data_IF_094840727344
#
_entry.id   IF_094840727344
#
_cell.length_a   1.000
_cell.length_b   1.000
_cell.length_c   1.000
_cell.angle_alpha   90.00
_cell.angle_beta   90.00
_cell.angle_gamma   90.00
#
_symmetry.space_group_name_H-M   'P 1'
#
loop_
_entity.id
_entity.type
_entity.pdbx_description
1 polymer ?
#
# COMPACT_ATOMS: atom_id res chain seq x y z
N UNK A 1 -14.16 10.09 -30.86
CA UNK A 1 -13.80 8.98 -29.44
C UNK A 1 -14.48 9.43 -28.06
N UNK A 2 -14.95 8.98 -27.10
CA UNK A 2 -15.25 9.01 -25.60
C UNK A 2 -14.35 10.11 -25.10
N UNK A 3 -14.53 11.13 -24.18
CA UNK A 3 -13.10 11.98 -23.80
C UNK A 3 -12.62 10.31 -22.53
N UNK A 4 -11.61 11.24 -22.53
CA UNK A 4 -10.97 10.22 -21.28
C UNK A 4 -11.15 10.35 -19.81
N UNK A 5 -12.35 9.43 -19.11
CA UNK A 5 -11.78 10.07 -17.55
C UNK A 5 -10.35 10.80 -17.13
N UNK A 6 -11.11 11.95 -16.03
CA UNK A 6 -9.45 12.47 -15.38
C UNK A 6 -8.77 11.08 -14.68
N UNK A 7 -10.25 10.77 -13.58
CA UNK A 7 -9.40 9.26 -12.76
C UNK A 7 -10.36 7.97 -13.44
N UNK A 8 -9.40 6.69 -12.91
CA UNK A 8 -10.21 5.86 -12.58
C UNK A 8 -9.39 5.44 -11.47
N UNK A 9 -10.64 5.19 -10.60
CA UNK A 9 -10.55 4.39 -9.36
C UNK A 9 -10.88 3.00 -9.22
N UNK A 10 -9.80 1.99 -9.04
CA UNK A 10 -10.09 0.22 -9.12
C UNK A 10 -10.33 -0.13 -7.86
N UNK A 11 -11.20 -1.24 -7.52
CA UNK A 11 -11.27 -1.86 -6.37
C UNK A 11 -11.02 -3.70 -7.25
N UNK A 12 -10.15 -3.96 -6.83
CA UNK A 12 -10.06 -5.42 -7.18
C UNK A 12 -10.76 -5.96 -5.81
N UNK A 13 -11.62 -7.34 -5.90
CA UNK A 13 -12.13 -7.82 -5.00
C UNK A 13 -12.37 -9.18 -5.01
N UNK A 14 -12.78 -10.00 -3.98
CA UNK A 14 -13.03 -11.65 -4.07
C UNK A 14 -13.46 -11.71 -2.84
N UNK A 15 -14.85 -11.90 -3.22
CA UNK A 15 -15.89 -12.74 -1.62
C UNK A 15 -15.76 -12.08 -0.24
N UNK A 16 -15.92 -10.93 -0.86
CA UNK A 16 -15.68 -9.54 0.33
C UNK A 16 -16.92 -8.17 0.00
N UNK A 17 -18.22 -8.89 -0.10
CA UNK A 17 -19.17 -7.93 -0.74
C UNK A 17 -19.74 -7.23 0.15
N UNK A 18 -19.76 -7.64 1.99
CA UNK A 18 -19.80 -6.77 2.91
C UNK A 18 -18.87 -5.56 3.15
N UNK A 19 -18.10 -5.50 2.68
CA UNK A 19 -16.93 -4.26 2.84
C UNK A 19 -16.63 -3.77 1.21
N UNK A 20 -17.17 -4.64 0.41
CA UNK A 20 -17.29 -4.01 -1.12
C UNK A 20 -18.60 -2.90 -1.12
N UNK A 21 -19.17 -2.79 -0.54
CA UNK A 21 -20.92 -1.51 -0.76
C UNK A 21 -20.42 -0.49 -0.26
N UNK A 22 -19.35 -0.17 0.89
CA UNK A 22 -19.44 0.75 1.62
C UNK A 22 -17.88 1.49 1.25
N UNK A 23 -17.36 0.16 0.64
CA UNK A 23 -15.76 0.73 -0.27
C UNK A 23 -16.72 1.82 -1.32
N UNK A 24 -18.00 1.37 -2.51
CA UNK A 24 -18.00 2.00 -3.54
C UNK A 24 -18.82 2.85 -3.09
N UNK A 25 -19.38 3.12 -1.75
CA UNK A 25 -19.95 4.32 -1.24
C UNK A 25 -19.07 5.43 -1.36
N UNK A 26 -18.11 5.12 -0.64
CA UNK A 26 -16.65 6.64 -0.60
C UNK A 26 -16.27 7.19 -1.81
N UNK A 27 -16.42 5.92 -2.92
CA UNK A 27 -16.05 6.64 -4.50
C UNK A 27 -17.16 7.38 -4.92
N UNK A 28 -18.41 6.63 -4.82
CA UNK A 28 -19.69 7.20 -5.35
C UNK A 28 -20.15 8.70 -4.73
N UNK A 29 -19.45 9.08 -3.64
CA UNK A 29 -19.39 10.13 -2.67
C UNK A 29 -18.83 11.44 -3.22
N UNK A 30 -17.75 11.19 -3.60
CA UNK A 30 -16.88 11.94 -4.77
C UNK A 30 -17.37 13.56 -5.18
N UNK A 31 -16.98 14.41 -4.71
CA UNK A 31 -17.51 15.81 -5.34
C UNK A 31 -16.91 16.30 -6.40
N UNK A 32 -16.83 14.97 -7.60
CA UNK A 32 -15.94 15.42 -8.33
C UNK A 32 -16.54 14.46 -9.28
N UNK A 33 -17.23 14.60 -10.77
CA UNK A 33 -17.50 13.89 -11.81
C UNK A 33 -17.15 13.00 -12.96
N UNK A 34 -15.99 13.59 -13.16
CA UNK A 34 -14.65 13.09 -14.03
C UNK A 34 -13.80 11.63 -13.88
N UNK A 35 -14.52 10.51 -13.52
CA UNK A 35 -13.87 9.86 -12.75
C UNK A 35 -14.71 8.76 -13.51
N UNK A 36 -14.54 7.33 -13.71
CA UNK A 36 -14.71 5.93 -13.84
C UNK A 36 -14.37 5.01 -12.52
N UNK A 37 -15.31 4.22 -11.80
CA UNK A 37 -14.79 2.97 -11.32
C UNK A 37 -14.96 2.11 -11.44
N UNK A 38 -13.46 1.08 -11.44
CA UNK A 38 -13.76 -0.19 -12.08
C UNK A 38 -13.55 -1.17 -10.83
N UNK A 39 -14.66 -2.15 -10.76
CA UNK A 39 -14.82 -3.56 -9.82
C UNK A 39 -14.16 -4.64 -10.54
N UNK A 40 -13.43 -5.00 -10.18
CA UNK A 40 -12.70 -6.57 -10.54
C UNK A 40 -12.80 -7.48 -9.81
N UNK A 41 -14.15 -8.07 -10.02
CA UNK A 41 -14.17 -9.56 -9.35
C UNK A 41 -13.33 -10.98 -9.72
N UNK A 42 -12.54 -11.28 -8.93
CA UNK A 42 -11.98 -12.19 -9.00
C UNK A 42 -12.78 -13.61 -8.80
N UNK A 43 -14.06 -14.03 -9.41
CA UNK A 43 -14.85 -15.22 -9.67
C UNK A 43 -15.31 -15.36 -8.41
N UNK A 44 -16.12 -14.39 -7.99
CA UNK A 44 -16.12 -14.68 -6.60
C UNK A 44 -17.58 -15.39 -6.47
N UNK A 45 -17.97 -16.13 -5.73
CA UNK A 45 -19.07 -16.93 -5.35
C UNK A 45 -20.09 -16.89 -4.30
N UNK A 46 -19.94 -15.33 -3.41
CA UNK A 46 -20.65 -14.66 -2.12
C UNK A 46 -22.00 -13.96 -3.31
N UNK A 47 -22.73 -12.86 -2.51
CA UNK A 47 -23.31 -11.43 -2.85
C UNK A 47 -22.07 -10.39 -4.00
N UNK A 48 -20.92 -10.68 -3.91
CA UNK A 48 -20.46 -9.51 -4.80
C UNK A 48 -20.79 -9.09 -6.14
N UNK A 49 -21.39 -10.09 -7.21
CA UNK A 49 -21.98 -9.23 -8.30
C UNK A 49 -23.04 -8.87 -7.75
N UNK A 50 -24.19 -9.07 -6.84
CA UNK A 50 -25.35 -8.69 -6.47
C UNK A 50 -25.26 -7.51 -5.71
N UNK A 51 -24.13 -6.82 -5.09
CA UNK A 51 -23.67 -5.57 -4.36
C UNK A 51 -23.46 -4.73 -5.32
N UNK A 52 -22.93 -5.06 -6.35
CA UNK A 52 -22.62 -4.06 -7.32
C UNK A 52 -23.84 -3.38 -7.79
N UNK A 53 -24.74 -4.45 -8.43
CA UNK A 53 -25.79 -4.23 -9.10
C UNK A 53 -27.15 -2.97 -8.70
N UNK A 54 -26.58 -3.08 -6.95
CA UNK A 54 -27.50 -2.06 -6.48
C UNK A 54 -27.16 -1.09 -6.70
N UNK A 55 -26.02 -0.57 -7.33
CA UNK A 55 -25.81 0.83 -7.41
C UNK A 55 -26.11 1.09 -9.10
N UNK A 56 -26.90 2.13 -8.76
CA UNK A 56 -27.76 2.63 -10.48
C UNK A 56 -26.86 3.88 -11.05
N UNK A 57 -25.25 4.01 -11.08
CA UNK A 57 -25.03 4.70 -11.72
C UNK A 57 -23.35 4.30 -12.33
N UNK A 58 -23.76 4.98 -13.84
CA UNK A 58 -23.06 4.88 -15.02
C UNK A 58 -21.53 4.95 -15.24
N UNK A 59 -20.81 5.63 -13.93
CA UNK A 59 -19.54 5.34 -13.66
C UNK A 59 -18.91 4.16 -13.51
N UNK A 60 -20.04 3.16 -12.44
CA UNK A 60 -19.46 1.96 -12.20
C UNK A 60 -18.85 1.11 -13.62
N UNK A 61 -18.35 0.30 -13.32
CA UNK A 61 -17.56 -0.66 -14.84
C UNK A 61 -17.24 -1.80 -14.00
N UNK A 62 -18.36 -2.75 -13.84
CA UNK A 62 -18.16 -4.12 -13.18
C UNK A 62 -17.73 -5.02 -14.51
N UNK A 63 -16.70 -5.74 -13.87
CA UNK A 63 -15.64 -6.47 -14.72
C UNK A 63 -15.58 -8.03 -13.97
N UNK A 64 -15.73 -9.14 -14.29
CA UNK A 64 -15.45 -10.51 -13.56
C UNK A 64 -14.13 -11.49 -14.46
N UNK A 65 -13.64 -12.06 -14.08
CA UNK A 65 -12.86 -13.30 -14.08
C UNK A 65 -13.80 -14.61 -14.56
N UNK A 66 -13.85 -15.16 -15.40
CA UNK A 66 -14.58 -16.60 -15.40
C UNK A 66 -13.84 -17.85 -14.78
N UNK A 67 -12.79 -17.17 -14.33
CA UNK A 67 -11.56 -18.28 -13.40
C UNK A 67 -11.28 -17.56 -12.54
N UNK A 68 -10.86 -18.32 -11.05
CA UNK A 68 -9.95 -17.19 -10.05
C UNK A 68 -8.55 -17.55 -10.55
N UNK A 69 -8.23 -16.41 -10.30
CA UNK A 69 -6.80 -15.84 -10.78
C UNK A 69 -6.19 -15.51 -9.76
N UNK A 70 -4.60 -15.50 -9.66
CA UNK A 70 -3.91 -14.91 -8.80
C UNK A 70 -3.86 -13.76 -8.66
N UNK A 71 -3.48 -12.63 -7.53
CA UNK A 71 -3.73 -11.59 -7.25
C UNK A 71 -3.44 -10.30 -8.02
N UNK A 72 -2.10 -10.83 -8.54
CA UNK A 72 -1.38 -9.99 -9.43
C UNK A 72 -2.49 -9.96 -10.42
N UNK A 73 -2.38 -11.07 -11.50
CA UNK A 73 -2.90 -11.37 -12.72
C UNK A 73 -4.32 -10.81 -12.41
N UNK A 74 -5.13 -10.62 -11.52
CA UNK A 74 -6.42 -9.99 -11.31
C UNK A 74 -6.27 -8.32 -11.53
N UNK A 75 -5.37 -8.07 -10.47
CA UNK A 75 -4.76 -6.72 -10.84
C UNK A 75 -4.49 -6.15 -12.12
N UNK A 76 -3.60 -6.87 -12.76
CA UNK A 76 -3.17 -6.87 -14.15
C UNK A 76 -4.45 -6.60 -15.35
N UNK A 77 -5.44 -7.57 -15.21
CA UNK A 77 -6.75 -7.69 -15.54
C UNK A 77 -7.44 -6.55 -15.37
N UNK A 78 -7.71 -6.05 -13.99
CA UNK A 78 -8.10 -5.21 -13.78
C UNK A 78 -7.50 -3.54 -14.55
N UNK A 79 -6.31 -3.47 -14.62
CA UNK A 79 -5.81 -2.67 -14.94
C UNK A 79 -5.71 -2.56 -16.79
N UNK A 80 -6.03 -3.35 -17.13
CA UNK A 80 -6.56 -3.58 -18.65
C UNK A 80 -8.04 -2.57 -18.82
N UNK A 81 -8.63 -2.58 -18.15
CA UNK A 81 -9.78 -1.68 -18.32
C UNK A 81 -9.65 -0.78 -18.21
N UNK A 82 -8.53 -0.20 -17.24
CA UNK A 82 -8.36 1.47 -17.04
C UNK A 82 -8.17 2.54 -18.27
N UNK A 83 -9.16 3.43 -18.23
CA UNK A 83 -9.26 4.15 -19.21
C UNK A 83 -8.64 6.09 -18.65
N UNK A 84 -9.16 6.25 -17.82
CA UNK A 84 -8.37 7.18 -16.73
C UNK A 84 -7.13 7.68 -16.72
N UNK A 85 -7.10 9.07 -16.85
CA UNK A 85 -5.37 9.79 -17.24
C UNK A 85 -4.70 9.42 -15.73
N UNK A 86 -5.20 9.60 -14.42
CA UNK A 86 -4.59 9.10 -13.32
C UNK A 86 -5.30 7.68 -13.10
N UNK A 87 -4.75 6.95 -12.06
CA UNK A 87 -5.03 5.84 -11.87
C UNK A 87 -4.62 5.31 -10.12
N UNK A 88 -5.99 5.01 -9.62
CA UNK A 88 -5.91 4.51 -8.07
C UNK A 88 -6.37 3.04 -7.70
N UNK A 89 -5.30 2.22 -6.99
CA UNK A 89 -6.19 1.11 -6.44
C UNK A 89 -6.10 1.60 -5.15
N UNK A 90 -7.22 1.15 -4.78
CA UNK A 90 -7.79 0.79 -2.98
C UNK A 90 -8.38 -0.53 -3.24
N UNK A 91 -8.26 -1.15 -1.86
CA UNK A 91 -8.59 -2.37 -1.19
C UNK A 91 -10.35 -2.39 -1.42
N UNK A 92 -11.25 -3.45 -1.41
CA UNK A 92 -12.92 -3.70 -0.77
C UNK A 92 -13.11 -3.14 0.42
N UNK A 93 -12.00 -3.19 1.61
CA UNK A 93 -12.47 -3.05 2.69
C UNK A 93 -11.88 -1.90 3.04
N UNK A 94 -11.04 -0.62 2.30
CA UNK A 94 -10.73 0.52 2.50
C UNK A 94 -12.01 2.17 1.96
N UNK A 95 -11.40 2.69 1.97
CA UNK A 95 -12.64 4.19 1.61
C UNK A 95 -11.82 5.24 0.78
N UNK A 96 -12.60 5.97 0.23
CA UNK A 96 -11.97 7.36 -0.55
C UNK A 96 -12.09 8.52 0.44
N UNK A 97 -11.25 9.16 0.84
CA UNK A 97 -11.78 10.46 1.42
C UNK A 97 -12.41 11.32 0.55
N UNK A 98 -13.66 11.97 1.29
CA UNK A 98 -14.63 12.89 1.10
C UNK A 98 -13.62 14.18 0.31
N UNK A 99 -13.79 14.86 -1.50
CA UNK A 99 -12.93 15.52 -1.83
C UNK A 99 -11.11 14.86 -2.44
N UNK A 100 -11.40 13.84 -2.19
CA UNK A 100 -10.01 13.04 -2.44
C UNK A 100 -9.12 13.31 -3.93
N UNK A 101 -10.69 13.55 -4.81
CA UNK A 101 -10.23 13.43 -6.23
C UNK A 101 -10.10 14.69 -6.87
N UNK A 102 -10.71 15.63 -6.31
CA UNK A 102 -10.94 17.59 -6.54
C UNK A 102 -9.90 17.55 -5.66
N UNK A 103 -8.91 17.26 -4.73
CA UNK A 103 -7.78 17.77 -4.19
C UNK A 103 -6.92 17.31 -5.46
N UNK A 104 -6.78 15.97 -5.64
CA UNK A 104 -5.63 15.03 -6.23
C UNK A 104 -6.06 16.63 -8.02
N UNK A 105 -6.98 16.64 -8.27
CA UNK A 105 -7.22 17.54 -9.88
C UNK A 105 -6.30 18.80 -9.55
N UNK A 106 -6.77 19.82 -8.18
CA UNK A 106 -6.34 20.85 -7.68
C UNK A 106 -4.61 21.19 -7.73
N UNK A 107 -3.91 19.67 -6.78
CA UNK A 107 -2.39 19.38 -6.94
C UNK A 107 -2.18 19.30 -8.04
N UNK A 108 -2.92 18.48 -9.45
CA UNK A 108 -1.79 17.79 -10.88
C UNK A 108 -2.03 19.05 -11.89
N UNK A 109 -3.43 20.26 -11.27
CA UNK A 109 -3.22 21.63 -11.91
C UNK A 109 -2.24 22.04 -11.94
N UNK A 110 -2.02 22.20 -10.34
CA UNK A 110 -0.48 23.59 -9.74
C UNK A 110 0.37 23.04 -10.11
N UNK A 111 0.76 21.59 -9.65
CA UNK A 111 2.49 21.16 -10.48
C UNK A 111 2.23 20.60 -11.89
N UNK A 112 2.56 21.24 -12.46
CA UNK A 112 2.95 20.72 -13.96
C UNK A 112 4.00 19.26 -14.24
N UNK A 113 3.42 18.52 -14.83
CA UNK A 113 4.51 17.61 -15.03
C UNK A 113 4.51 16.19 -13.84
N UNK A 114 3.65 16.30 -12.43
CA UNK A 114 3.68 15.30 -11.50
C UNK A 114 2.57 14.29 -12.04
N UNK A 115 3.07 13.30 -12.28
CA UNK A 115 2.93 12.09 -12.51
C UNK A 115 2.45 11.35 -11.52
N UNK A 116 2.90 11.58 -10.08
CA UNK A 116 2.28 10.68 -8.75
C UNK A 116 1.89 11.92 -7.83
N UNK A 117 1.12 11.26 -7.06
CA UNK A 117 0.69 11.58 -5.69
C UNK A 117 0.52 10.41 -4.94
N UNK A 118 1.08 10.57 -3.64
CA UNK A 118 1.06 9.63 -2.63
C UNK A 118 0.99 10.50 -1.29
N UNK A 119 0.46 9.80 -0.54
CA UNK A 119 0.08 9.96 0.64
C UNK A 119 0.64 9.25 2.17
N UNK A 120 0.47 9.50 3.07
CA UNK A 120 1.05 8.81 4.28
C UNK A 120 -0.61 7.66 4.59
N UNK A 121 -0.18 6.71 5.48
CA UNK A 121 -1.25 5.72 5.97
C UNK A 121 -2.16 6.48 7.07
N UNK A 122 -2.25 7.94 7.38
CA UNK A 122 -2.70 8.27 8.31
C UNK A 122 -4.01 8.44 8.81
N UNK A 123 -4.51 7.64 7.96
CA UNK A 123 -6.44 6.97 8.52
C UNK A 123 -6.25 5.71 8.47
N UNK A 124 -6.55 5.25 9.67
CA UNK A 124 -7.02 4.03 9.55
C UNK A 124 -8.03 3.10 10.20
N UNK A 125 -8.44 2.42 9.83
CA UNK A 125 -10.09 2.32 10.35
C UNK A 125 -10.24 0.78 10.54
N UNK A 126 -10.12 0.08 11.29
CA UNK A 126 -10.25 -1.35 12.24
C UNK A 126 -11.53 -1.84 12.03
N UNK A 127 -12.14 -2.47 11.15
CA UNK A 127 -13.33 -3.12 10.82
C UNK A 127 -13.96 -3.78 12.22
N UNK A 128 -15.44 -3.63 12.61
CA UNK A 128 -15.56 -4.57 13.84
C UNK A 128 -15.51 -6.04 13.83
N UNK A 129 -14.71 -6.91 12.54
CA UNK A 129 -14.74 -8.06 12.67
C UNK A 129 -12.83 -7.74 12.08
N UNK A 130 -12.39 -7.38 12.28
CA UNK A 130 -10.95 -7.30 12.61
C UNK A 130 -10.37 -8.51 12.48
N UNK A 131 -9.40 -9.47 12.31
CA UNK A 131 -8.61 -10.31 13.24
C UNK A 131 -7.94 -10.14 14.53
N UNK A 132 -7.56 -9.15 15.19
CA UNK A 132 -7.08 -8.28 16.27
C UNK A 132 -7.73 -8.26 17.12
N UNK A 133 -7.64 -9.08 18.01
CA UNK A 133 -8.75 -8.81 18.89
C UNK A 133 -8.02 -8.01 19.84
N UNK A 134 -9.21 -6.93 20.77
CA UNK A 134 -9.36 -5.95 21.56
C UNK A 134 -9.08 -4.61 20.22
N UNK A 135 -8.96 -4.56 19.37
CA UNK A 135 -8.51 -3.69 18.13
C UNK A 135 -10.07 -3.58 17.75
N UNK A 136 -11.64 -3.69 17.41
CA UNK A 136 -12.13 -4.08 17.13
C UNK A 136 -13.19 -2.54 16.65
N UNK A 137 -13.60 -1.99 15.51
CA UNK A 137 -14.28 -0.56 15.73
C UNK A 137 -13.32 0.52 16.03
N UNK A 138 -11.95 0.80 15.53
CA UNK A 138 -11.33 1.64 16.01
C UNK A 138 -10.82 2.70 14.64
N UNK A 139 -10.99 3.74 15.15
CA UNK A 139 -10.33 4.66 14.06
C UNK A 139 -9.41 5.27 14.35
N UNK A 140 -8.33 5.35 13.06
CA UNK A 140 -7.29 6.50 13.68
C UNK A 140 -6.94 7.83 12.56
N UNK A 141 -7.11 8.93 13.00
CA UNK A 141 -7.13 10.11 12.82
C UNK A 141 -6.12 10.97 12.39
N UNK A 142 -4.50 10.85 11.99
CA UNK A 142 -3.86 11.78 11.91
C UNK A 142 -3.81 12.90 11.25
N UNK A 143 -3.79 13.89 11.88
CA UNK A 143 -3.84 15.56 12.05
C UNK A 143 -2.58 16.05 10.86
N UNK A 144 -1.82 15.38 9.62
CA UNK A 144 -0.89 15.77 9.10
C UNK A 144 -1.60 16.73 7.80
N UNK A 145 -1.02 17.65 7.35
CA UNK A 145 -1.40 18.13 6.04
C UNK A 145 -0.88 19.20 5.81
N UNK A 146 0.67 18.69 5.50
CA UNK A 146 1.57 19.19 4.71
C UNK A 146 1.61 18.43 3.29
N UNK A 147 2.34 19.16 2.00
CA UNK A 147 2.36 18.10 0.78
C UNK A 147 4.23 18.57 0.92
N UNK A 148 4.99 17.30 0.26
CA UNK A 148 6.29 17.94 -0.43
C UNK A 148 6.61 17.06 -1.87
N UNK A 149 7.53 17.76 -2.47
CA UNK A 149 8.39 16.90 -3.36
C UNK A 149 9.26 16.00 -2.80
N UNK A 150 8.67 14.85 -2.95
CA UNK A 150 9.98 13.56 -2.83
C UNK A 150 11.03 13.34 -3.87
N UNK A 151 12.25 13.80 -4.23
CA UNK A 151 13.17 12.76 -4.91
C UNK A 151 12.88 11.25 -5.10
N UNK A 152 12.42 11.10 -6.19
CA UNK A 152 12.06 9.65 -6.09
C UNK A 152 13.90 8.51 -6.10
N UNK A 153 14.59 9.26 -6.60
CA UNK A 153 15.87 8.54 -6.96
C UNK A 153 16.34 8.26 -5.44
N UNK A 154 16.91 9.53 -4.57
CA UNK A 154 16.90 9.36 -3.31
C UNK A 154 15.96 8.43 -2.47
N UNK A 155 14.90 8.68 -2.68
CA UNK A 155 13.83 7.84 -1.79
C UNK A 155 13.81 6.52 -2.37
N UNK A 156 14.38 5.94 -3.35
CA UNK A 156 14.35 4.50 -4.29
C UNK A 156 15.40 3.84 -3.32
N UNK A 157 16.98 4.83 -3.24
CA UNK A 157 18.35 4.41 -2.60
C UNK A 157 18.03 3.74 -1.28
N UNK A 158 17.16 4.97 -1.09
CA UNK A 158 17.43 5.04 0.79
C UNK A 158 16.36 3.72 1.58
N UNK A 159 15.31 3.62 1.08
CA UNK A 159 14.08 2.55 1.00
C UNK A 159 14.50 1.29 0.35
N UNK A 160 15.33 0.95 -0.34
CA UNK A 160 15.54 -0.34 -0.93
C UNK A 160 17.30 -0.54 0.01
N UNK A 161 18.10 0.53 0.54
CA UNK A 161 19.15 -0.08 1.53
C UNK A 161 18.53 -0.15 2.89
N UNK A 162 17.56 0.66 3.47
CA UNK A 162 17.03 0.23 4.80
C UNK A 162 15.26 0.38 4.69
N UNK A 163 14.72 -0.97 4.35
CA UNK A 163 13.31 -0.79 4.00
C UNK A 163 12.84 -0.44 5.52
N UNK A 164 11.87 0.63 5.35
CA UNK A 164 10.97 1.50 6.11
C UNK A 164 9.60 1.50 5.71
N UNK A 165 8.53 2.41 6.52
CA UNK A 165 7.48 2.56 6.15
C UNK A 165 6.85 2.70 4.08
N UNK A 166 6.29 1.12 3.34
CA UNK A 166 6.40 1.17 2.29
C UNK A 166 5.01 2.47 1.82
N UNK A 167 4.11 2.77 2.64
CA UNK A 167 3.40 3.95 2.30
C UNK A 167 4.16 5.12 2.44
N UNK A 168 5.46 5.15 2.43
CA UNK A 168 6.16 6.32 1.68
C UNK A 168 6.58 6.19 0.57
N UNK A 169 6.56 4.80 -0.57
CA UNK A 169 6.63 4.25 -1.44
C UNK A 169 6.02 5.07 -2.58
N UNK A 170 5.98 5.98 -4.20
CA UNK A 170 5.27 6.08 -4.98
C UNK A 170 4.07 5.01 -5.22
N UNK A 171 3.50 4.22 -4.37
CA UNK A 171 2.80 2.80 -5.00
C UNK A 171 0.97 3.28 -5.26
N UNK A 172 0.89 2.46 -6.53
CA UNK A 172 -0.50 2.86 -7.02
C UNK A 172 -1.57 2.63 -5.89
N UNK A 173 -1.14 1.93 -4.92
CA UNK A 173 -2.71 1.31 -3.55
C UNK A 173 -1.91 2.41 -2.71
N UNK A 174 -3.83 3.27 -2.78
CA UNK A 174 -3.20 4.35 -2.11
C UNK A 174 -2.67 4.95 -2.25
N UNK A 175 -2.41 5.46 -3.61
CA UNK A 175 -1.30 6.19 -4.62
C UNK A 175 -2.29 7.33 -5.99
N UNK A 176 -2.22 8.26 -6.59
CA UNK A 176 -2.53 8.77 -7.93
C UNK A 176 -1.39 8.36 -8.52
N UNK A 177 -1.52 7.54 -10.09
CA UNK A 177 -0.32 7.16 -10.69
C UNK A 177 -0.97 7.48 -12.03
N UNK A 178 -0.35 8.62 -12.94
CA UNK A 178 -0.88 8.62 -14.37
C UNK A 178 -0.71 7.69 -15.13
N UNK A 179 -1.06 7.33 -15.74
CA UNK A 179 -1.50 5.61 -16.44
C UNK A 179 -0.18 5.70 -17.85
N UNK A 180 -0.02 6.93 -18.10
CA UNK A 180 0.58 7.10 -19.21
C UNK A 180 2.21 6.43 -18.82
N UNK A 181 2.70 6.59 -17.33
CA UNK A 181 3.74 5.90 -16.80
C UNK A 181 3.28 4.37 -16.75
N UNK A 182 2.34 4.17 -16.38
CA UNK A 182 2.05 3.20 -15.92
C UNK A 182 2.02 1.97 -17.55
N UNK A 183 1.56 2.70 -18.43
CA UNK A 183 1.49 2.02 -19.86
C UNK A 183 3.07 2.07 -20.33
N UNK A 184 3.92 2.91 -20.44
CA UNK A 184 5.22 3.28 -20.53
C UNK A 184 6.15 2.08 -19.69
N UNK A 185 5.92 1.59 -17.98
CA UNK A 185 6.59 0.65 -17.62
C UNK A 185 5.97 -0.76 -18.41
N UNK A 186 4.32 -1.46 -18.60
CA UNK A 186 4.19 -2.22 -19.00
C UNK A 186 4.50 -2.77 -20.50
N UNK A 187 5.47 -1.47 -21.68
CA UNK A 187 5.29 -1.49 -22.73
C UNK A 187 7.02 -2.12 -22.75
N UNK A 188 7.69 -1.90 -21.69
CA UNK A 188 9.29 -1.77 -21.37
C UNK A 188 9.46 -3.34 -20.72
N UNK A 189 8.28 -3.67 -19.41
CA UNK A 189 8.50 -5.15 -19.23
C UNK A 189 7.69 -6.31 -18.93
N UNK A 190 6.96 -6.20 -20.11
CA UNK A 190 5.57 -6.95 -20.21
C UNK A 190 4.40 -7.15 -19.46
N UNK A 191 4.14 -5.80 -18.66
CA UNK A 191 3.20 -5.87 -17.21
C UNK A 191 4.28 -4.97 -16.68
N UNK A 192 2.91 -4.33 -15.44
CA UNK A 192 3.21 -3.49 -14.71
C UNK A 192 3.36 -4.13 -13.05
N UNK A 193 2.37 -5.15 -12.33
CA UNK A 193 2.20 -6.45 -11.73
C UNK A 193 2.68 -7.21 -11.97
N UNK A 194 4.38 -7.34 -11.76
CA UNK A 194 4.96 -8.30 -11.99
C UNK A 194 5.61 -9.69 -11.14
N UNK A 195 5.35 -9.19 -9.77
CA UNK A 195 5.09 -10.21 -8.93
C UNK A 195 3.96 -10.17 -7.90
N UNK A 196 4.05 -10.66 -7.02
CA UNK A 196 3.24 -11.02 -6.02
C UNK A 196 2.76 -9.93 -4.81
N UNK A 197 3.96 -9.49 -4.66
CA UNK A 197 4.13 -7.61 -4.03
C UNK A 197 3.63 -6.70 -4.94
N UNK A 198 2.19 -6.70 -5.56
CA UNK A 198 1.99 -5.57 -6.05
C UNK A 198 2.34 -4.24 -5.70
N UNK A 199 2.23 -3.99 -4.13
CA UNK A 199 1.75 -2.69 -3.73
C UNK A 199 3.55 -2.11 -4.28
N UNK A 200 4.10 -2.59 -2.97
CA UNK A 200 5.70 -2.41 -2.92
C UNK A 200 6.57 -2.47 -4.34
N UNK A 201 5.83 -3.32 -5.12
CA UNK A 201 7.07 -3.39 -6.23
C UNK A 201 6.19 -2.16 -7.17
N UNK A 202 4.77 -1.91 -7.59
CA UNK A 202 4.78 -0.49 -7.91
C UNK A 202 5.05 0.33 -6.97
N UNK A 203 5.39 0.49 -6.13
CA UNK A 203 6.43 1.18 -5.69
C UNK A 203 7.88 2.20 -5.97
N UNK A 204 8.57 0.84 -6.20
CA UNK A 204 9.59 0.92 -6.66
C UNK A 204 9.88 0.83 -7.98
N UNK A 205 9.22 0.27 -8.99
CA UNK A 205 8.86 0.76 -10.03
C UNK A 205 9.02 2.25 -10.39
N UNK A 206 8.11 2.78 -9.90
CA UNK A 206 7.46 4.45 -10.34
C UNK A 206 8.44 5.12 -9.54
N UNK A 207 9.03 4.63 -8.37
CA UNK A 207 10.62 5.84 -8.25
C UNK A 207 11.42 5.37 -8.90
N UNK A 208 11.44 4.54 -9.91
CA UNK A 208 12.45 4.28 -10.81
C UNK A 208 12.25 4.81 -12.20
N UNK A 209 11.18 5.07 -12.37
CA UNK A 209 10.68 5.53 -13.80
C UNK A 209 10.35 7.24 -13.22
N UNK A 210 10.34 7.79 -12.45
CA UNK A 210 10.12 9.38 -12.25
C UNK A 210 10.80 9.97 -11.46
N UNK A 211 11.25 11.34 -12.01
CA UNK A 211 12.16 11.65 -10.90
C UNK A 211 12.05 12.18 -9.70
N UNK A 212 10.31 12.36 -9.90
CA UNK A 212 10.14 12.82 -7.95
C UNK A 212 8.21 12.70 -8.24
N UNK A 213 7.92 12.81 -7.39
CA UNK A 213 6.30 12.56 -6.97
C UNK A 213 6.19 13.53 -5.44
N UNK A 214 4.77 13.91 -5.89
CA UNK A 214 4.08 14.78 -4.75
C UNK A 214 3.73 13.68 -2.98
N UNK A 215 4.39 13.80 -2.25
CA UNK A 215 3.80 13.34 -0.53
C UNK A 215 3.06 13.90 0.12
N UNK A 216 2.11 13.84 0.38
CA UNK A 216 0.95 14.05 1.34
C UNK A 216 1.23 13.62 3.11
N UNK A 217 0.91 14.22 3.93
CA UNK A 217 0.50 14.49 5.25
C UNK A 217 -0.73 13.91 5.40
N UNK A 218 -1.81 14.74 4.51
CA UNK A 218 -2.78 14.52 4.80
C UNK A 218 -3.38 13.38 3.81
N UNK A 219 -3.89 12.07 4.36
CA UNK A 219 -4.23 10.76 3.32
C UNK A 219 -5.75 11.17 2.56
N UNK A 220 -5.43 10.84 1.02
CA UNK A 220 -6.61 10.52 0.09
C UNK A 220 -7.44 10.00 0.48
N UNK A 221 -7.51 8.58 1.12
CA UNK A 221 -7.85 7.70 1.56
C UNK A 221 -7.67 7.11 3.30
N UNK A 222 -8.87 6.37 3.65
CA UNK A 222 -8.71 5.22 5.00
C UNK A 222 -7.95 4.26 3.96
N UNK A 223 -6.91 3.11 4.99
CA UNK A 223 -7.20 2.24 5.00
C UNK A 223 -7.77 1.28 5.97
N UNK A 224 -8.70 0.56 5.24
CA UNK A 224 -9.07 -0.01 6.00
C UNK A 224 -8.72 -1.73 6.43
N UNK A 225 -8.99 -2.03 8.09
CA UNK A 225 -8.47 -3.71 8.16
C UNK A 225 -9.28 -4.70 8.72
N UNK A 226 -9.94 -4.46 7.55
CA UNK A 226 -11.05 -6.07 7.66
C UNK A 226 -10.54 -7.55 8.48
N UNK A 227 -11.20 -8.27 8.73
CA UNK A 227 -11.47 -9.84 8.78
C UNK A 227 -10.90 -10.48 8.04
N UNK A 228 -11.51 -9.98 6.66
CA UNK A 228 -10.50 -10.66 5.29
C UNK A 228 -9.78 -10.09 4.51
N UNK A 229 -9.06 -9.00 5.37
CA UNK A 229 -7.80 -8.15 4.86
C UNK A 229 -6.43 -8.98 4.59
N UNK A 230 -5.94 -9.48 3.34
CA UNK A 230 -5.16 -9.87 3.32
C UNK A 230 -3.47 -9.86 4.09
N UNK A 231 -3.55 -7.75 4.34
CA UNK A 231 -2.34 -7.70 5.03
C UNK A 231 -2.36 -8.29 6.91
N UNK A 232 -3.49 -8.39 6.96
CA UNK A 232 -3.78 -8.60 8.76
C UNK A 232 -3.78 -10.10 8.43
N UNK A 233 -4.09 -11.16 7.33
CA UNK A 233 -3.75 -12.27 7.33
C UNK A 233 -2.45 -12.94 7.44
N UNK A 234 -1.52 -12.08 7.00
CA UNK A 234 0.19 -12.27 6.84
C UNK A 234 0.47 -11.60 8.22
N UNK A 235 0.14 -10.45 8.95
CA UNK A 235 0.63 -9.84 10.24
C UNK A 235 0.54 -10.64 11.31
N UNK A 236 -0.84 -11.27 11.27
CA UNK A 236 -1.08 -11.98 12.50
C UNK A 236 -1.69 -13.85 12.22
N UNK A 237 -0.89 -14.50 13.00
CA UNK A 237 -1.22 -15.60 13.11
C UNK A 237 -1.96 -16.76 13.91
N UNK A 238 -3.26 -15.97 14.30
CA UNK A 238 -4.41 -16.86 14.61
C UNK A 238 -4.79 -17.71 13.70
N UNK A 239 -6.23 -18.79 14.17
CA UNK A 239 -6.31 -19.75 13.20
C UNK A 239 -7.41 -18.88 12.40
N UNK A 240 -7.49 -18.25 12.32
CA UNK A 240 -8.17 -17.44 10.43
C UNK A 240 -6.88 -17.19 9.79
N UNK A 241 -5.99 -16.59 9.83
CA UNK A 241 -4.98 -16.59 9.04
C UNK A 241 -3.89 -17.72 8.63
N UNK A 242 -4.23 -18.70 9.22
CA UNK A 242 -4.00 -19.42 8.62
C UNK A 242 -4.72 -20.75 7.21
N UNK A 243 -5.81 -20.17 7.55
CA UNK A 243 -6.89 -20.47 5.71
C UNK A 243 -6.36 -19.32 5.22
N UNK A 244 -6.55 -18.47 5.39
CA UNK A 244 -6.04 -17.27 4.12
C UNK A 244 -4.43 -17.80 3.54
N UNK A 245 -3.81 -18.26 4.22
CA UNK A 245 -2.07 -18.51 3.83
C UNK A 245 -2.48 -19.35 3.19
N UNK A 246 -3.11 -20.67 3.45
CA UNK A 246 -3.90 -21.59 2.59
C UNK A 246 -4.12 -21.07 1.08
N UNK A 247 -5.17 -21.02 1.41
CA UNK A 247 -5.80 -20.09 0.00
C UNK A 247 -4.74 -19.11 -1.16
N UNK A 248 -3.63 -18.23 -0.42
CA UNK A 248 -2.66 -18.16 -0.96
C UNK A 248 -1.95 -19.51 -1.90
N UNK A 249 -1.33 -20.19 -0.85
CA UNK A 249 -0.54 -21.39 -2.06
C UNK A 249 -1.35 -21.90 -2.66
N UNK A 250 -2.78 -21.77 -2.11
CA UNK A 250 -3.58 -23.08 -3.69
C UNK A 250 -3.63 -21.80 -5.12
N UNK A 251 -3.74 -20.44 -4.64
CA UNK A 251 -3.66 -19.84 -5.72
C UNK A 251 -3.01 -19.80 -6.60
N UNK A 252 -1.50 -20.19 -5.97
CA UNK A 252 -0.24 -19.71 -7.09
C UNK A 252 0.27 -21.70 -7.08
N UNK A 253 -0.56 -22.28 -6.88
CA UNK A 253 -0.46 -23.98 -7.24
C UNK A 253 0.83 -23.77 -6.46
N UNK A 254 1.39 -23.84 -4.88
CA UNK A 254 2.56 -24.73 -4.32
C UNK A 254 2.01 -24.87 -3.01
N UNK A 255 3.13 -25.69 -2.37
CA UNK A 255 2.63 -26.17 -0.76
C UNK A 255 3.25 -25.23 -0.11
N UNK A 256 4.49 -24.35 -0.42
CA UNK A 256 4.66 -23.32 0.67
C UNK A 256 4.29 -22.37 -0.10
N UNK A 257 4.14 -21.43 0.59
CA UNK A 257 4.60 -19.67 -0.37
C UNK A 257 5.78 -19.54 -0.33
N UNK A 258 6.77 -19.85 0.78
CA UNK A 258 8.26 -19.58 0.97
C UNK A 258 9.14 -20.09 -0.10
N UNK A 259 8.20 -21.31 -1.02
CA UNK A 259 9.20 -21.37 -2.57
C UNK A 259 8.94 -20.20 -3.15
N UNK A 260 7.88 -19.63 -3.61
CA UNK A 260 7.67 -18.37 -4.34
C UNK A 260 8.86 -17.32 -4.17
N UNK A 261 9.81 -17.29 -2.91
CA UNK A 261 10.46 -16.56 -2.77
C UNK A 261 12.05 -16.12 -3.22
N UNK A 262 12.65 -15.19 -3.39
CA UNK A 262 13.78 -15.12 -4.41
C UNK A 262 14.79 -15.93 -4.06
N UNK A 263 15.17 -16.67 -4.87
CA UNK A 263 16.78 -17.97 -4.66
C UNK A 263 17.81 -17.66 -3.42
N UNK A 264 18.03 -15.93 -3.69
CA UNK A 264 18.68 -15.25 -2.45
C UNK A 264 17.73 -15.61 -0.85
N UNK A 265 16.82 -15.84 -0.68
CA UNK A 265 15.87 -15.84 0.60
C UNK A 265 15.16 -17.28 0.75
N UNK A 266 15.36 -18.22 -0.30
CA UNK A 266 14.94 -19.93 -0.12
C UNK A 266 15.16 -20.75 1.21
N UNK A 267 16.17 -20.21 1.97
CA UNK A 267 16.28 -21.07 3.03
C UNK A 267 15.83 -20.07 4.59
N UNK A 268 15.31 -19.20 3.88
CA UNK A 268 14.45 -18.43 5.24
C UNK A 268 13.60 -18.15 4.81
N UNK A 269 13.06 -19.83 5.70
CA UNK A 269 11.30 -19.96 5.67
C UNK A 269 10.87 -19.14 7.21
N UNK A 270 10.15 -17.92 6.76
CA UNK A 270 9.15 -17.69 7.84
C UNK A 270 8.21 -16.37 6.68
N UNK A 271 6.99 -16.71 7.85
CA UNK A 271 6.02 -15.61 7.32
C UNK A 271 6.02 -14.43 7.52
N UNK A 272 7.24 -13.68 7.91
CA UNK A 272 7.07 -12.41 8.85
C UNK A 272 7.11 -11.54 7.09
N UNK A 273 6.55 -10.75 6.99
CA UNK A 273 6.40 -9.87 5.73
C UNK A 273 7.52 -8.77 5.52
N UNK A 274 8.69 -8.76 6.28
CA UNK A 274 9.59 -8.17 5.84
C UNK A 274 10.33 -9.13 5.08
N UNK A 275 10.32 -10.29 5.02
CA UNK A 275 10.87 -11.20 4.08
C UNK A 275 10.06 -10.89 2.81
N UNK A 276 8.80 -10.38 2.81
CA UNK A 276 8.23 -10.56 1.79
C UNK A 276 8.58 -9.19 0.60
N UNK A 277 8.80 -7.81 1.91
CA UNK A 277 9.47 -6.67 1.11
C UNK A 277 10.83 -7.10 0.46
N UNK A 278 11.80 -7.39 1.28
CA UNK A 278 13.16 -8.63 0.64
C UNK A 278 13.18 -9.34 -0.42
N UNK A 279 12.41 -10.18 -1.23
CA UNK A 279 11.51 -10.12 -2.27
C UNK A 279 10.97 -9.74 -3.10
N UNK A 280 10.49 -8.58 -2.99
CA UNK A 280 10.40 -7.45 -4.17
C UNK A 280 11.45 -6.57 -4.45
N UNK A 281 12.58 -6.43 -3.07
CA UNK A 281 13.73 -5.93 -3.82
C UNK A 281 14.57 -6.60 -4.72
N UNK A 282 14.81 -7.85 -4.19
CA UNK A 282 15.64 -8.79 -5.40
C UNK A 282 14.99 -8.84 -6.37
N UNK A 283 13.75 -8.77 -6.83
CA UNK A 283 13.06 -9.56 -7.42
C UNK A 283 13.14 -7.84 -9.11
N UNK A 284 12.82 -6.92 -8.14
CA UNK A 284 13.12 -5.55 -8.35
C UNK A 284 14.39 -5.25 -9.65
N UNK A 285 15.40 -5.47 -8.63
CA UNK A 285 16.92 -5.46 -8.88
C UNK A 285 17.06 -6.62 -10.24
N UNK A 286 16.88 -7.56 -9.74
CA UNK A 286 17.07 -8.76 -11.21
C UNK A 286 16.40 -8.34 -12.46
N UNK A 287 15.15 -8.16 -12.43
CA UNK A 287 14.43 -7.71 -13.35
C UNK A 287 15.02 -6.55 -13.78
N UNK A 288 15.73 -5.24 -13.14
CA UNK A 288 16.19 -4.40 -14.03
C UNK A 288 17.70 -4.45 -14.08
N UNK A 289 18.46 -5.72 -13.94
CA UNK A 289 19.44 -5.95 -13.45
C UNK A 289 20.38 -5.07 -13.17
N UNK A 290 19.94 -4.44 -11.87
CA UNK A 290 20.73 -3.60 -11.46
C UNK A 290 22.38 -4.06 -10.62
N UNK A 291 23.22 -3.09 -10.15
CA UNK A 291 24.15 -3.17 -9.44
C UNK A 291 23.92 -3.83 -8.03
N UNK A 292 24.42 -5.29 -7.85
CA UNK A 292 24.11 -5.69 -6.28
C UNK A 292 24.84 -5.29 -5.25
N UNK A 293 25.97 -4.40 -6.30
CA UNK A 293 26.75 -3.58 -4.60
C UNK A 293 26.17 -2.17 -4.33
N UNK A 294 25.03 -1.64 -5.12
CA UNK A 294 24.19 -0.21 -5.00
C UNK A 294 23.15 -0.97 -4.74
N UNK A 295 22.32 -1.94 -4.92
CA UNK A 295 21.15 -2.41 -4.79
C UNK A 295 21.50 -3.67 -3.94
N UNK A 296 21.92 -3.33 -2.59
CA UNK A 296 21.90 -4.22 -1.54
C UNK A 296 20.87 -3.63 -0.05
N UNK A 297 19.88 -4.50 0.54
CA UNK A 297 19.16 -4.20 1.50
C UNK A 297 20.45 -4.56 2.81
N UNK A 298 20.24 -3.50 3.93
CA UNK A 298 21.11 -3.68 5.83
C UNK A 298 20.05 -4.90 6.25
N UNK A 299 21.00 -5.99 5.70
CA UNK A 299 20.30 -7.52 6.70
C UNK A 299 20.01 -7.00 8.05
N UNK A 300 20.84 -6.44 8.68
CA UNK A 300 20.68 -6.41 10.43
C UNK A 300 19.11 -5.46 10.64
N UNK A 301 19.46 -4.22 9.60
CA UNK A 301 17.78 -3.36 9.21
C UNK A 301 16.79 -4.58 9.23
N UNK A 302 16.97 -4.95 8.45
CA UNK A 302 15.88 -5.78 7.89
C UNK A 302 15.12 -7.23 9.10
N UNK A 303 15.95 -7.97 9.99
CA UNK A 303 16.23 -8.59 10.77
C UNK A 303 15.40 -7.70 12.40
N UNK A 304 15.89 -6.48 12.27
CA UNK A 304 15.24 -5.60 13.56
C UNK A 304 13.61 -5.25 12.56
N UNK A 305 13.49 -4.89 11.79
CA UNK A 305 12.37 -4.36 11.14
C UNK A 305 11.29 -5.94 11.44
N UNK A 306 11.70 -6.52 11.54
CA UNK A 306 11.17 -8.46 11.33
C UNK A 306 10.83 -8.40 12.97
N UNK A 307 11.56 -7.82 14.11
CA UNK A 307 11.13 -7.84 15.73
C UNK A 307 10.01 -7.08 15.84
N UNK A 308 10.19 -5.82 15.59
CA UNK A 308 9.88 -4.35 15.44
C UNK A 308 7.91 -4.50 15.87
N UNK A 309 7.86 -5.68 14.97
CA UNK A 309 5.89 -5.78 15.51
C UNK A 309 5.53 -7.26 16.06
N UNK A 310 6.41 -8.23 16.04
CA UNK A 310 6.31 -8.96 17.28
C UNK A 310 5.47 -9.00 18.75
N UNK A 311 5.53 -8.06 19.07
CA UNK A 311 5.47 -8.04 20.65
C UNK A 311 3.86 -7.83 20.41
N UNK A 312 3.05 -7.08 19.49
CA UNK A 312 1.86 -7.19 19.46
C UNK A 312 1.01 -8.90 18.40
N UNK A 313 1.73 -9.88 18.45
CA UNK A 313 0.91 -10.73 18.27
C UNK A 313 1.78 -11.91 19.61
N UNK A 314 1.62 -11.98 20.52
CA UNK A 314 1.99 -12.87 21.17
C UNK A 314 1.54 -14.45 21.27
N UNK A 315 0.70 -14.87 20.14
CA UNK A 315 0.72 -15.92 20.06
C UNK A 315 1.69 -16.02 19.17
N UNK A 316 2.33 -16.02 18.16
CA UNK A 316 3.22 -16.13 17.49
C UNK A 316 4.28 -15.41 17.54
N UNK A 317 4.83 -15.08 18.96
CA UNK A 317 6.15 -14.47 19.84
C UNK A 317 7.22 -15.29 19.34
N UNK A 318 6.64 -16.66 20.38
CA UNK A 318 8.12 -17.77 19.93
C UNK A 318 8.63 -18.22 19.04
N UNK A 319 8.10 -18.25 18.45
CA UNK A 319 8.05 -18.99 16.69
C UNK A 319 8.57 -18.10 16.11
N UNK A 320 8.19 -16.89 16.18
CA UNK A 320 9.17 -15.80 15.44
C UNK A 320 10.29 -14.98 15.58
N UNK A 321 10.65 -15.06 16.90
CA UNK A 321 11.77 -14.72 17.44
C UNK A 321 12.59 -16.15 17.35
N UNK A 322 12.38 -17.19 17.31
CA UNK A 322 13.21 -18.14 17.01
C UNK A 322 13.31 -18.24 15.22
N UNK A 323 12.82 -18.17 14.52
CA UNK A 323 12.79 -17.52 12.71
C UNK A 323 13.81 -16.52 12.89
N UNK A 324 13.16 -15.66 13.27
CA UNK A 324 14.55 -14.37 13.34
C UNK A 324 16.24 -14.99 13.57
N UNK A 325 16.39 -15.78 14.62
CA UNK A 325 17.57 -15.83 15.26
C UNK A 325 18.48 -16.85 14.31
N UNK A 326 17.43 -17.39 13.29
CA UNK A 326 17.48 -18.85 12.60
C UNK A 326 17.94 -18.05 11.51
N UNK A 327 17.14 -17.24 10.73
CA UNK A 327 17.47 -16.33 10.22
C UNK A 327 19.07 -15.84 9.80
N UNK A 328 19.13 -15.03 11.31
CA UNK A 328 20.49 -14.15 11.43
C UNK A 328 21.89 -14.68 11.22
N UNK A 329 21.71 -16.40 11.78
CA UNK A 329 22.20 -16.92 11.24
C UNK A 329 22.60 -17.70 10.39
N UNK A 330 22.04 -17.43 9.27
CA UNK A 330 22.46 -17.96 7.98
C UNK A 330 22.65 -16.78 7.10
N UNK A 331 22.48 -15.45 7.89
CA UNK A 331 22.72 -14.33 6.88
C UNK A 331 23.94 -13.96 7.57
N UNK A 332 24.84 -14.61 8.64
CA UNK A 332 25.55 -14.41 9.16
C UNK A 332 25.93 -12.95 10.00
N UNK A 333 24.43 -12.46 10.68
CA UNK A 333 23.66 -11.10 11.58
C UNK A 333 24.46 -12.26 13.20
N UNK A 334 25.23 -10.95 13.56
CA UNK A 334 25.37 -11.80 15.33
C UNK A 334 24.04 -11.19 16.47
N UNK A 335 23.54 -12.27 16.77
CA UNK A 335 22.16 -12.31 17.46
C UNK A 335 22.45 -11.07 18.71
N UNK A 336 23.34 -10.46 19.48
CA UNK A 336 23.88 -9.53 20.09
C UNK A 336 23.26 -8.29 19.04
N UNK A 337 23.55 -7.81 18.44
CA UNK A 337 23.36 -7.15 17.22
C UNK A 337 21.28 -6.45 17.31
N UNK A 338 20.94 -7.24 17.35
CA UNK A 338 19.29 -7.65 17.38
C UNK A 338 18.53 -7.21 18.62
N UNK A 339 17.98 -6.40 18.34
CA UNK A 339 16.45 -5.58 19.67
C UNK A 339 15.66 -6.51 19.18
N UNK A 340 15.42 -7.92 20.47
CA UNK A 340 14.33 -8.02 20.94
C UNK A 340 13.25 -7.30 21.85
N UNK A 341 12.23 -7.00 21.29
CA UNK A 341 11.43 -6.57 22.39
C UNK A 341 10.72 -7.60 23.13
N UNK A 342 10.01 -7.48 24.15
CA UNK A 342 9.18 -8.36 25.83
C UNK A 342 8.14 -8.68 24.84
N UNK A 343 7.75 -9.88 24.81
CA UNK A 343 6.12 -10.46 24.27
C UNK A 343 5.13 -9.09 25.43
N UNK A 344 4.45 -8.85 24.65
CA UNK A 344 3.21 -8.06 24.73
C UNK A 344 2.16 -8.88 25.21
N UNK A 345 1.17 -8.03 25.72
CA UNK A 345 0.06 -8.42 25.27
C UNK A 345 -1.26 -7.11 24.86
N UNK A 346 -2.08 -8.05 24.32
CA UNK A 346 -3.11 -7.46 23.26
C UNK A 346 -4.04 -7.10 24.54
N UNK A 347 -3.87 -5.60 24.10
CA UNK A 347 -5.00 -3.95 24.63
C UNK A 347 -5.45 -3.83 23.78
N UNK A 348 -6.66 -2.76 23.70
CA UNK A 348 -7.60 -1.85 23.03
C UNK A 348 -6.99 -0.68 22.83
N UNK A 349 -6.22 -0.53 22.04
CA UNK A 349 -5.62 0.95 21.74
C UNK A 349 -6.32 1.83 22.79
N UNK A 350 -5.77 2.90 23.46
CA UNK A 350 -6.28 3.61 24.52
C UNK A 350 -7.17 4.83 22.95
N UNK A 351 -8.09 5.17 23.36
CA UNK A 351 -8.87 6.29 22.37
C UNK A 351 -8.67 7.68 23.46
N UNK A 352 -8.49 8.71 22.45
CA UNK A 352 -8.25 9.77 22.83
C UNK A 352 -7.39 10.74 21.66
N UNK A 353 -7.27 11.47 22.10
CA UNK A 353 -6.44 12.74 21.66
C UNK A 353 -5.13 12.22 22.23
N UNK A 354 -3.87 11.76 21.04
CA UNK A 354 -2.52 12.17 21.28
C UNK A 354 -1.33 13.36 20.70
N UNK A 355 -0.82 13.45 21.61
CA UNK A 355 0.03 14.75 21.62
C UNK A 355 1.45 14.52 21.27
N UNK A 356 2.13 15.35 20.18
CA UNK A 356 3.34 15.79 20.34
C UNK A 356 4.65 16.80 21.47
N UNK A 357 5.22 16.43 21.66
CA UNK A 357 5.62 17.05 23.21
C UNK A 357 5.52 18.71 23.21
N UNK A 358 5.66 18.87 21.64
CA UNK A 358 5.09 20.23 21.68
C UNK A 358 3.99 20.87 21.75
N UNK A 359 2.70 20.16 22.50
CA UNK A 359 1.68 20.10 22.81
C UNK A 359 0.61 20.12 21.66
N UNK A 360 0.78 19.93 20.52
CA UNK A 360 0.21 19.41 19.65
C UNK A 360 -0.93 18.44 18.84
N UNK A 361 -2.56 18.11 18.61
CA UNK A 361 -2.97 17.23 18.46
C UNK A 361 -2.60 16.63 17.12
N UNK A 362 -1.50 15.33 17.06
CA UNK A 362 -0.81 14.61 16.03
C UNK A 362 -2.07 13.59 16.01
N UNK A 363 -2.48 13.01 16.37
CA UNK A 363 -3.60 11.75 16.58
C UNK A 363 -4.45 11.20 17.08
N UNK A 364 -6.01 11.01 17.16
CA UNK A 364 -6.99 11.12 17.46
C UNK A 364 -7.20 9.59 17.44
N UNK A 365 -7.20 8.94 18.15
CA UNK A 365 -8.05 7.36 18.03
C UNK A 365 -9.43 7.66 18.52
N UNK A 366 -10.33 7.03 17.94
CA UNK A 366 -11.79 7.05 18.10
C UNK A 366 -12.46 5.64 18.33
N UNK A 367 -13.21 5.38 19.37
CA UNK A 367 -14.00 4.27 19.70
C UNK A 367 -15.18 4.43 18.61
N UNK A 368 -15.18 3.02 17.43
CA UNK A 368 -16.03 3.68 16.59
C UNK A 368 -17.38 3.26 17.26
N UNK A 369 -17.63 2.35 18.05
CA UNK A 369 -18.55 2.11 18.85
C UNK A 369 -19.67 3.34 19.68
N UNK A 370 -18.65 4.22 20.26
CA UNK A 370 -19.39 5.42 20.64
C UNK A 370 -19.41 6.32 20.09
N UNK A 371 -18.61 6.74 18.61
CA UNK A 371 -18.65 7.40 17.83
C UNK A 371 -19.93 6.70 16.70
N UNK A 372 -20.47 5.66 16.92
CA UNK A 372 -21.99 5.41 16.00
C UNK A 372 -21.48 5.11 14.49
N UNK A 373 -20.07 4.71 14.40
CA UNK A 373 -19.65 4.46 13.01
C UNK A 373 -19.61 2.74 12.70
N UNK A 374 -19.59 1.49 11.99
CA UNK A 374 -19.50 0.62 11.71
C UNK A 374 -18.44 -0.09 9.91
N UNK A 375 -18.12 0.98 9.24
CA UNK A 375 -17.97 0.62 8.04
C UNK A 375 -17.14 1.79 7.89
N UNK A 376 -16.15 1.72 6.99
CA UNK A 376 -15.55 3.05 6.29
C UNK A 376 -16.17 4.22 5.59
N UNK A 377 -17.15 3.96 5.03
CA UNK A 377 -18.25 5.21 4.58
C UNK A 377 -18.73 6.20 5.76
N UNK A 378 -19.05 5.50 6.93
CA UNK A 378 -18.92 6.27 8.42
C UNK A 378 -17.64 6.79 8.57
N UNK A 379 -16.85 6.14 8.80
CA UNK A 379 -15.32 6.36 9.04
C UNK A 379 -14.93 8.01 8.42
N UNK A 380 -14.80 7.60 6.70
CA UNK A 380 -14.55 8.67 5.70
C UNK A 380 -15.56 9.81 6.22
N UNK A 381 -16.74 9.91 6.37
CA UNK A 381 -17.76 11.18 6.49
C UNK A 381 -16.87 11.74 8.04
N UNK A 382 -16.88 10.80 8.95
CA UNK A 382 -16.67 11.47 10.50
C UNK A 382 -14.79 11.89 10.45
N UNK A 383 -14.27 11.21 9.48
CA UNK A 383 -12.91 11.93 9.25
C UNK A 383 -12.72 13.00 8.66
N UNK A 384 -13.47 13.12 7.84
CA UNK A 384 -13.54 14.85 6.83
C UNK A 384 -14.15 16.03 7.65
N UNK A 385 -15.29 15.49 8.93
CA UNK A 385 -16.06 16.33 9.16
C UNK A 385 -14.80 16.91 10.45
N UNK A 386 -13.59 16.17 10.62
CA UNK A 386 -12.78 16.30 12.26
C UNK A 386 -11.83 17.28 11.25
N UNK A 387 -11.38 16.63 10.46
CA UNK A 387 -9.83 17.13 9.50
C UNK A 387 -9.99 18.85 8.97
N UNK A 388 -11.07 18.97 8.59
CA UNK A 388 -11.63 20.36 7.51
C UNK A 388 -11.23 20.57 6.38
N UNK A 389 -11.64 21.29 5.29
CA UNK A 389 -10.88 21.48 3.91
C UNK A 389 -9.83 22.13 4.07
N UNK A 390 -9.09 22.48 4.24
CA UNK A 390 -7.71 23.57 4.07
C UNK A 390 -6.46 22.34 3.84
N UNK A 391 -6.33 22.25 2.71
CA UNK A 391 -4.85 21.84 2.59
C UNK A 391 -3.54 23.23 2.27
N UNK A 392 -2.62 23.00 3.07
CA UNK A 392 -1.47 24.46 3.09
C UNK A 392 -0.47 23.67 2.62
N UNK A 393 -0.12 24.74 1.21
CA UNK A 393 1.29 24.21 1.15
C UNK A 393 2.71 24.40 1.69
N UNK A 394 3.25 23.93 2.06
CA UNK A 394 5.02 23.85 2.60
C UNK A 394 5.61 23.40 1.63
N UNK A 395 6.57 24.58 0.86
CA UNK A 395 7.92 23.98 -0.20
C UNK A 395 8.66 23.76 0.67
N UNK A 396 8.90 22.15 1.24
CA UNK A 396 10.32 21.67 2.13
C UNK A 396 11.27 21.58 0.94
N UNK A 397 12.35 22.74 0.60
CA UNK A 397 13.47 22.53 -0.09
C UNK A 397 14.18 22.44 1.43
N UNK A 398 14.35 21.69 2.07
CA UNK A 398 15.24 21.80 3.63
C UNK A 398 15.13 20.41 4.35
N UNK A 399 15.29 19.15 3.72
CA UNK A 399 16.17 18.36 4.50
C UNK A 399 17.37 19.23 4.55
N UNK A 400 17.62 19.18 6.33
CA UNK A 400 19.00 19.50 6.96
C UNK A 400 20.08 19.30 6.29
N UNK A 401 21.34 20.31 5.67
CA UNK A 401 22.59 19.65 5.77
C UNK A 401 23.48 19.11 7.05
N UNK A 402 23.12 18.11 7.20
CA UNK A 402 24.20 17.39 8.22
C UNK A 402 25.02 16.70 7.44
N UNK A 403 25.80 17.20 7.45
CA UNK A 403 27.51 17.14 6.36
C UNK A 403 27.46 15.05 6.71
N UNK A 404 27.71 14.54 5.09
CA UNK A 404 28.16 13.54 5.02
C UNK A 404 27.94 13.58 2.96
N UNK A 405 28.52 14.19 2.36
CA UNK A 405 28.21 14.39 0.94
C UNK A 405 29.17 13.51 0.60
N UNK A 406 28.91 11.94 0.34
CA UNK A 406 29.70 11.22 -0.73
C UNK A 406 28.08 11.28 -1.38
N UNK A 407 29.01 11.82 -2.68
CA UNK A 407 28.16 11.68 -4.34
C UNK A 407 27.87 10.32 -4.20
N UNK A 408 26.36 10.69 -4.97
CA UNK A 408 25.89 9.12 -5.02
C UNK A 408 26.21 8.46 -6.33
N UNK A 409 26.59 7.73 -6.97
CA UNK A 409 27.13 7.50 -8.27
C UNK A 409 25.90 7.54 -9.03
N UNK A 410 26.23 8.06 -10.42
CA UNK A 410 25.35 8.69 -11.23
C UNK A 410 24.48 7.67 -12.17
N UNK A 411 23.45 7.05 -11.86
CA UNK A 411 22.94 6.04 -12.74
C UNK A 411 22.94 6.45 -14.30
N UNK A 412 23.42 5.33 -14.98
CA UNK A 412 23.87 5.95 -16.56
C UNK A 412 22.20 6.02 -17.16
N UNK A 413 21.90 7.36 -17.88
CA UNK A 413 20.53 8.09 -18.33
C UNK A 413 21.08 7.41 -19.69
N UNK A 414 20.24 6.36 -19.81
CA UNK A 414 19.78 5.53 -21.17
C UNK A 414 19.39 6.60 -22.37
N UNK A 415 20.21 7.26 -23.03
CA UNK A 415 19.43 8.67 -23.78
C UNK A 415 17.91 7.61 -24.69
N UNK A 416 16.84 8.50 -24.48
CA UNK A 416 16.13 7.99 -25.48
C UNK A 416 16.29 8.51 -26.78
N UNK A 417 16.76 7.46 -27.59
CA UNK A 417 15.95 8.25 -28.96
C UNK A 417 15.07 7.79 -29.64
N UNK A 418 14.33 9.05 -30.23
CA UNK A 418 13.58 8.50 -30.54
C UNK A 418 13.33 7.72 -32.04
N UNK A 419 12.53 6.80 -32.29
CA UNK A 419 12.13 5.99 -32.99
C UNK A 419 11.39 6.68 -33.99
N UNK A 420 11.68 6.93 -35.10
CA UNK A 420 11.23 7.69 -36.22
C UNK A 420 10.43 6.70 -37.01
N UNK A 421 9.44 6.42 -37.27
CA UNK A 421 8.89 5.73 -38.05
C UNK A 421 8.74 6.70 -39.72
N UNK A 422 9.12 5.28 -40.51
CA UNK A 422 9.40 5.03 -41.75
C UNK A 422 8.92 3.94 -42.41
#
# INVERSE_FOLDING_TARGET
>A
MQPRPRFSVVIPTRERCETLEYCIKTVLNQNYDDFELIVMDNCSEDQTKEVVSKFDDTRIKYFYSDQRLSMQDNWELALSHVKGKFTIYIGDDDGLMPNALTGASKIIDNFKNIKIIKWCSGYNYWWPNVLVEGNENVLFINFGNQFRLINSRQKLLSYYQRPSDDHTLPMIYHGFVETDLIRSIEAKHGGYFLVSGVDVFSGLMNAYYTDSYIFSDMPFSIVGVSGKSNGTAHLFKGKKGAQIRKETSEEYGVQDPNELLHPELKNTKSHNPQLFVADNLLRFRDLLQLDPNIFSFDKLHLLNMMTYTVHFDPDGYEETINTIKKIAKEWDVPESAITFPAKGVRQRPPCGPQYLPNGQCHTLIVDGNLAGISNVYDATILTSSLTGKTMNFVSSTQESSTKNEQTAPELPKQSYTTYNPQ
#
